data_IF_309340395281
#
_entry.id   IF_309340395281
#
_cell.length_a   1.000
_cell.length_b   1.000
_cell.length_c   1.000
_cell.angle_alpha   90.00
_cell.angle_beta   90.00
_cell.angle_gamma   90.00
#
_symmetry.space_group_name_H-M   'P 1'
#
loop_
_entity.id
_entity.type
_entity.pdbx_description
1 polymer ?
#
# COMPACT_ATOMS: atom_id res chain seq x y z
N UNK A 1 -8.72 -1.95 22.07
CA UNK A 1 -7.60 -2.58 21.19
C UNK A 1 -7.21 -1.65 20.04
N UNK A 2 -6.14 -1.40 20.43
CA UNK A 2 -4.73 -0.37 19.51
C UNK A 2 -4.63 -0.96 19.04
N UNK A 3 -5.69 -0.59 17.85
CA UNK A 3 -5.28 -0.46 16.02
C UNK A 3 -3.48 -0.13 15.96
N UNK A 4 -3.04 -1.15 14.83
CA UNK A 4 -1.40 -0.70 15.17
C UNK A 4 -1.52 -0.39 13.88
N UNK A 5 -1.31 1.38 14.24
CA UNK A 5 -0.80 2.25 13.33
C UNK A 5 0.79 2.52 12.56
N UNK A 6 0.88 1.99 11.09
CA UNK A 6 2.05 2.99 10.88
C UNK A 6 1.79 3.81 10.12
N UNK A 7 2.34 4.90 10.50
CA UNK A 7 2.43 6.01 9.62
C UNK A 7 4.10 6.46 9.02
N UNK A 8 4.55 6.35 7.28
CA UNK A 8 6.00 6.63 7.11
C UNK A 8 5.66 7.61 6.25
N UNK A 9 6.72 8.72 6.38
CA UNK A 9 6.80 9.81 5.71
C UNK A 9 8.06 10.45 5.67
N UNK A 10 8.17 11.53 4.17
CA UNK A 10 9.28 12.28 3.90
C UNK A 10 9.98 11.74 2.59
N UNK A 11 10.37 12.47 2.21
CA UNK A 11 10.99 12.52 0.59
C UNK A 11 12.09 11.58 0.31
N UNK A 12 13.03 11.11 1.66
CA UNK A 12 14.01 9.93 1.71
C UNK A 12 13.14 8.65 1.70
N UNK A 13 12.39 8.26 1.74
CA UNK A 13 11.58 7.35 1.40
C UNK A 13 11.23 6.83 0.56
N UNK A 14 12.04 5.83 -0.16
CA UNK A 14 12.04 5.85 -1.59
C UNK A 14 11.35 4.05 -1.97
N UNK A 15 10.92 3.19 -0.21
CA UNK A 15 10.43 2.24 -1.01
C UNK A 15 9.39 2.02 0.40
N UNK A 16 8.62 0.86 0.44
CA UNK A 16 7.76 0.00 1.89
C UNK A 16 8.78 0.13 3.07
N UNK A 17 8.93 0.44 3.95
CA UNK A 17 9.94 -0.43 4.83
C UNK A 17 9.51 -1.31 5.40
N UNK A 18 10.19 -2.75 4.96
CA UNK A 18 9.82 -3.83 5.29
C UNK A 18 9.88 -4.53 7.28
N UNK A 19 10.22 -3.87 7.76
CA UNK A 19 11.12 -3.85 9.26
C UNK A 19 10.22 -3.38 9.61
N UNK A 20 8.92 -3.05 9.71
CA UNK A 20 7.67 -2.32 10.81
C UNK A 20 7.85 -3.17 11.86
N UNK A 21 8.36 -3.82 13.08
CA UNK A 21 7.65 -4.87 14.25
C UNK A 21 5.72 -4.45 14.09
N UNK A 22 5.30 -5.47 14.59
CA UNK A 22 3.72 -5.63 15.69
C UNK A 22 2.72 -6.03 14.21
N UNK A 23 1.75 -6.06 14.66
CA UNK A 23 0.70 -6.35 13.79
C UNK A 23 0.11 -5.12 13.20
N UNK A 24 0.64 -4.60 12.17
CA UNK A 24 0.28 -3.38 11.37
C UNK A 24 -1.34 -3.42 10.78
N UNK A 25 -2.41 -2.92 11.01
CA UNK A 25 -3.24 -2.88 10.89
C UNK A 25 -3.61 -1.79 9.72
N UNK A 26 -3.21 -0.62 9.72
CA UNK A 26 -3.25 0.94 9.12
C UNK A 26 -1.57 0.61 8.38
N UNK A 27 -1.54 0.82 7.12
CA UNK A 27 -0.19 1.30 6.50
C UNK A 27 -0.70 2.79 5.91
N UNK A 28 0.14 4.09 6.54
CA UNK A 28 0.03 4.88 5.61
C UNK A 28 1.25 5.65 5.24
N UNK A 29 1.86 5.70 4.11
CA UNK A 29 2.95 5.88 3.17
C UNK A 29 2.63 7.32 2.53
N UNK A 30 2.95 8.55 3.31
CA UNK A 30 2.76 10.36 2.94
C UNK A 30 4.20 10.57 2.53
N UNK A 31 4.00 11.93 1.21
CA UNK A 31 5.33 12.35 0.61
C UNK A 31 6.57 12.08 0.49
N UNK A 32 6.60 10.72 0.06
CA UNK A 32 7.42 9.52 0.12
C UNK A 32 7.93 9.72 -1.81
N UNK A 33 9.24 9.78 -1.71
CA UNK A 33 9.69 9.61 -3.24
C UNK A 33 9.95 8.15 -3.71
N UNK A 34 8.80 7.64 -3.47
CA UNK A 34 8.45 6.25 -4.16
C UNK A 34 8.09 6.29 -5.88
N UNK A 35 8.81 5.82 -6.48
CA UNK A 35 8.21 5.72 -8.01
C UNK A 35 7.16 4.61 -8.45
N UNK A 36 7.76 3.15 -7.82
CA UNK A 36 6.69 2.15 -8.14
C UNK A 36 6.74 1.25 -6.91
N UNK A 37 5.29 0.53 -6.81
CA UNK A 37 4.94 -0.28 -6.27
C UNK A 37 5.32 -1.38 -6.45
N UNK A 38 6.56 -2.51 -6.01
CA UNK A 38 7.15 -3.81 -6.42
C UNK A 38 5.91 -5.05 -5.80
N UNK A 39 5.54 -5.87 -6.45
CA UNK A 39 4.22 -7.03 -6.29
C UNK A 39 4.33 -7.03 -4.47
N UNK A 40 5.60 -7.69 -4.21
CA UNK A 40 6.17 -8.15 -2.72
C UNK A 40 5.89 -6.83 -1.49
N UNK A 41 5.56 -5.56 -1.85
CA UNK A 41 5.78 -4.52 -0.97
C UNK A 41 5.19 -4.68 -0.10
N UNK A 42 3.55 -5.42 -0.20
CA UNK A 42 2.50 -5.16 1.19
C UNK A 42 2.67 -6.68 1.47
N UNK A 43 3.19 -7.83 0.84
CA UNK A 43 3.83 -9.17 1.74
C UNK A 43 4.16 -9.43 3.06
N UNK A 44 4.94 -8.57 3.86
CA UNK A 44 5.43 -8.41 5.05
C UNK A 44 3.79 -8.03 5.93
N UNK A 45 2.82 -7.45 5.66
CA UNK A 45 1.94 -7.50 6.28
C UNK A 45 0.15 -7.97 6.15
N UNK A 46 0.73 -9.13 5.20
CA UNK A 46 -0.30 -9.75 4.22
C UNK A 46 -1.34 -10.39 5.82
N UNK A 47 -1.04 -10.83 6.22
CA UNK A 47 -1.51 -11.32 7.91
C UNK A 47 -2.90 -10.72 8.63
N UNK A 48 -2.58 -9.03 8.31
CA UNK A 48 -3.54 -8.13 9.11
C UNK A 48 -3.67 -7.06 8.81
N UNK A 49 -2.60 -6.39 7.64
CA UNK A 49 -3.16 -5.53 6.70
C UNK A 49 -4.65 -5.28 6.44
N UNK A 50 -5.56 -4.02 7.13
CA UNK A 50 -6.74 -4.06 7.21
C UNK A 50 -6.87 -2.50 6.36
N UNK A 51 -5.87 -1.78 6.14
CA UNK A 51 -6.26 -0.60 5.39
C UNK A 51 -4.90 0.01 4.76
N UNK A 52 -4.74 0.58 3.82
CA UNK A 52 -3.60 0.71 2.58
C UNK A 52 -3.57 2.08 2.15
N UNK A 53 -3.19 3.23 2.85
CA UNK A 53 -3.32 4.41 2.56
C UNK A 53 -2.24 4.54 1.59
N UNK A 54 -1.75 5.55 0.16
CA UNK A 54 -0.53 6.38 -0.20
C UNK A 54 -1.00 7.64 -0.84
N UNK A 55 -0.71 9.17 0.12
CA UNK A 55 -0.98 9.78 -0.41
C UNK A 55 0.19 11.00 -0.60
N UNK A 56 0.04 11.95 -1.88
CA UNK A 56 1.43 12.94 -1.93
C UNK A 56 2.01 11.89 -2.34
N UNK A 57 2.00 11.05 -2.87
CA UNK A 57 3.34 10.18 -3.50
C UNK A 57 3.56 10.95 -5.09
N UNK A 58 4.48 11.96 -5.07
CA UNK A 58 4.10 12.60 -6.78
C UNK A 58 4.73 12.08 -7.74
N UNK A 59 5.96 11.48 -7.44
CA UNK A 59 6.81 10.46 -8.05
C UNK A 59 6.18 8.73 -8.49
N UNK A 60 5.23 8.40 -8.01
CA UNK A 60 4.64 6.79 -8.06
C UNK A 60 3.84 7.06 -9.55
N UNK A 61 4.62 6.25 -9.97
CA UNK A 61 4.56 6.00 -11.99
C UNK A 61 3.96 4.77 -11.68
N UNK A 62 4.02 3.61 -11.12
CA UNK A 62 3.56 2.31 -11.13
C UNK A 62 3.37 1.52 -9.84
N UNK A 63 2.01 0.60 -9.94
CA UNK A 63 1.97 -0.26 -9.13
C UNK A 63 1.74 -1.48 -9.61
N UNK A 64 2.65 -2.62 -9.48
CA UNK A 64 2.79 -3.91 -9.84
C UNK A 64 2.19 -4.57 -9.69
N UNK A 65 0.87 -5.28 -10.96
CA UNK A 65 0.38 -6.79 -10.58
C UNK A 65 0.76 -7.24 -9.31
N UNK A 66 -0.16 -7.68 -8.42
CA UNK A 66 0.09 -8.83 -7.29
C UNK A 66 0.66 -8.26 -6.23
N UNK A 67 1.01 -6.98 -6.26
CA UNK A 67 0.66 -6.37 -4.58
C UNK A 67 -0.07 -6.62 -3.65
N UNK A 68 -2.09 -6.94 -4.11
CA UNK A 68 -2.39 -6.87 -3.15
C UNK A 68 -2.53 -8.33 -3.13
N UNK A 69 -1.85 -9.41 -3.72
CA UNK A 69 -1.54 -10.85 -3.47
C UNK A 69 -1.97 -11.29 -2.19
N UNK A 70 -3.27 -12.29 -1.39
CA UNK A 70 -2.89 -12.58 -0.24
C UNK A 70 -3.33 -11.81 0.82
N UNK A 71 -3.89 -10.48 0.26
CA UNK A 71 -4.03 -9.80 1.65
C UNK A 71 -5.52 -9.66 1.92
N UNK A 72 -5.97 -11.00 2.51
CA UNK A 72 -7.40 -11.33 2.56
C UNK A 72 -8.05 -10.54 3.37
N UNK A 73 -7.77 -9.65 4.46
CA UNK A 73 -8.09 -8.67 5.72
C UNK A 73 -8.39 -7.10 4.94
N UNK A 74 -7.71 -7.14 4.04
CA UNK A 74 -7.77 -5.70 3.61
C UNK A 74 -9.05 -5.26 2.83
N UNK A 75 -9.57 -3.74 3.89
CA UNK A 75 -10.76 -3.53 3.34
C UNK A 75 -11.01 -2.36 2.91
N UNK A 76 -9.40 -1.45 2.99
CA UNK A 76 -9.53 0.19 2.11
C UNK A 76 -8.72 -0.08 1.15
N UNK A 77 -8.19 0.81 -0.33
CA UNK A 77 -7.23 1.01 -0.59
C UNK A 77 -7.13 2.51 -1.05
N UNK A 78 -6.45 3.41 -0.49
CA UNK A 78 -6.63 5.15 -0.59
C UNK A 78 -5.36 5.19 -1.58
N UNK A 79 -5.53 5.55 -2.75
CA UNK A 79 -4.04 5.81 -3.19
C UNK A 79 -4.94 7.58 -3.90
N UNK A 80 -4.38 9.03 -3.56
CA UNK A 80 -4.06 10.01 -3.95
C UNK A 80 -2.96 10.89 -3.83
N UNK A 81 -3.39 11.93 -4.71
CA UNK A 81 -2.40 12.56 -5.08
C UNK A 81 -1.01 12.06 -5.39
N UNK A 82 -1.24 11.32 -6.35
CA UNK A 82 -0.53 10.46 -7.49
C UNK A 82 -0.47 10.87 -8.61
N UNK A 83 -0.40 11.86 -9.06
CA UNK A 83 -0.14 12.78 -10.20
C UNK A 83 0.22 11.82 -11.76
N UNK A 84 1.28 11.24 -11.56
CA UNK A 84 2.32 10.34 -12.13
C UNK A 84 1.84 8.75 -12.48
N UNK A 85 1.11 8.68 -11.69
CA UNK A 85 0.06 7.17 -11.48
C UNK A 85 -0.79 7.24 -12.76
N UNK A 86 -0.45 7.65 -13.91
CA UNK A 86 -1.06 7.63 -14.92
C UNK A 86 -2.39 6.38 -15.57
N UNK A 87 -2.01 5.21 -14.82
CA UNK A 87 -2.01 3.60 -15.97
C UNK A 87 -2.14 3.20 -14.59
N UNK A 88 -3.55 2.67 -14.46
CA UNK A 88 -3.72 0.99 -13.29
C UNK A 88 -3.83 0.24 -14.22
N UNK A 89 -2.80 -0.42 -14.38
CA UNK A 89 -2.76 -2.44 -15.42
C UNK A 89 -4.18 -3.14 -14.54
N UNK A 90 -4.69 -3.40 -15.69
CA UNK A 90 -6.16 -4.66 -15.68
C UNK A 90 -6.07 -5.62 -14.39
N UNK A 91 -4.91 -5.95 -14.75
CA UNK A 91 -4.72 -7.20 -13.61
C UNK A 91 -4.26 -7.03 -12.28
N UNK A 92 -4.38 -5.35 -11.90
CA UNK A 92 -3.67 -4.84 -10.62
C UNK A 92 -4.89 -5.41 -9.54
N UNK A 93 -6.18 -5.43 -9.55
CA UNK A 93 -7.01 -5.51 -8.78
C UNK A 93 -7.91 -7.01 -9.23
N UNK A 94 -6.63 -8.02 -9.89
CA UNK A 94 -7.61 -9.26 -10.18
C UNK A 94 -7.05 -10.66 -9.26
N UNK A 95 -7.20 -10.25 -8.20
CA UNK A 95 -7.09 -11.10 -6.91
C UNK A 95 -8.21 -11.03 -6.48
N UNK A 96 -8.38 -12.01 -5.12
CA UNK A 96 -9.57 -12.19 -3.98
C UNK A 96 -9.27 -11.40 -3.03
N UNK A 97 -10.12 -9.98 -2.51
CA UNK A 97 -10.24 -9.38 -1.51
C UNK A 97 -11.25 -9.39 -1.18
N UNK A 98 -11.67 -10.16 -0.37
CA UNK A 98 -12.83 -10.71 0.77
C UNK A 98 -13.07 -9.60 1.32
N UNK A 99 -12.67 -8.78 1.80
CA UNK A 99 -12.70 -8.17 2.86
C UNK A 99 -13.07 -6.37 2.29
N UNK A 100 -12.77 -6.29 0.97
CA UNK A 100 -12.89 -5.20 0.36
C UNK A 100 -14.11 -4.23 0.55
N UNK A 101 -14.30 -3.36 0.76
CA UNK A 101 -15.16 -2.14 0.92
C UNK A 101 -15.32 -0.98 -0.09
N UNK A 102 -16.79 -1.14 -0.89
CA UNK A 102 -16.02 -0.14 -2.02
C UNK A 102 -17.29 0.86 -1.50
#
# INVERSE_FOLDING_TARGET
DLEADCRCSGDQLHEIPRNISGNVRRLTIAEAAVTSLPADSLQPFSSSLTDFAMTNVRQLTEIEPGVFFNLTELRTIYIHRAPQLRHIAPTLFAVELRSLKI
#
